data_IF_507214339851
#
_entry.id   IF_507214339851
#
_cell.length_a   1.000
_cell.length_b   1.000
_cell.length_c   1.000
_cell.angle_alpha   90.00
_cell.angle_beta   90.00
_cell.angle_gamma   90.00
#
_symmetry.space_group_name_H-M   'P 1'
#
loop_
_entity.id
_entity.type
_entity.pdbx_description
1 polymer ?
#
# COMPACT_ATOMS: atom_id res chain seq x y z
N UNK A 1 2.40 -23.31 2.85
CA UNK A 1 2.01 -22.68 4.24
C UNK A 1 1.14 -21.62 4.04
N UNK A 2 0.01 -21.58 4.26
CA UNK A 2 -1.42 -20.76 4.05
C UNK A 2 -1.73 -19.41 4.62
N UNK A 3 -0.71 -18.46 4.08
CA UNK A 3 -1.00 -17.23 4.96
C UNK A 3 -1.58 -16.44 3.36
N UNK A 4 -2.10 -17.08 2.69
CA UNK A 4 -2.89 -16.07 2.05
C UNK A 4 -4.60 -15.66 2.27
N UNK A 5 -4.80 -15.74 3.46
CA UNK A 5 -5.58 -14.62 4.44
C UNK A 5 -5.48 -13.12 4.88
N UNK A 6 -4.43 -12.94 4.46
CA UNK A 6 -4.00 -11.62 4.24
C UNK A 6 -4.23 -10.79 3.17
N UNK A 7 -5.54 -9.40 3.24
CA UNK A 7 -5.59 -9.17 1.67
C UNK A 7 -4.34 -8.25 0.74
N UNK A 8 -3.32 -8.42 1.56
CA UNK A 8 -2.20 -8.13 1.26
C UNK A 8 -0.29 -8.24 1.78
N UNK A 9 -0.87 -10.40 1.24
CA UNK A 9 0.51 -10.86 1.54
C UNK A 9 1.92 -10.34 0.82
N UNK A 10 1.43 -9.78 -0.56
CA UNK A 10 2.43 -9.15 -1.41
C UNK A 10 2.99 -8.10 -0.86
N UNK A 11 2.56 -7.24 0.22
CA UNK A 11 2.83 -5.91 0.68
C UNK A 11 3.26 -6.41 2.36
N UNK A 12 3.47 -7.51 2.33
CA UNK A 12 4.45 -7.27 3.41
C UNK A 12 5.30 -6.43 3.94
N UNK A 13 5.39 -5.17 3.72
CA UNK A 13 6.21 -4.30 3.88
C UNK A 13 5.54 -2.96 4.52
N UNK A 14 4.20 -3.40 4.50
CA UNK A 14 2.93 -3.08 4.53
C UNK A 14 2.99 -3.12 6.68
N UNK A 15 2.83 -4.52 6.44
CA UNK A 15 2.82 -5.08 7.93
C UNK A 15 4.33 -4.60 8.48
N UNK A 16 5.12 -4.82 8.10
CA UNK A 16 6.32 -4.26 9.27
C UNK A 16 6.28 -2.96 9.44
N UNK A 17 5.80 -2.25 8.55
CA UNK A 17 5.97 -0.52 9.05
C UNK A 17 4.50 -0.30 9.95
N UNK A 18 3.91 -0.97 10.12
CA UNK A 18 2.66 -1.21 10.91
C UNK A 18 2.96 -0.80 12.44
N UNK A 19 2.86 0.15 13.06
CA UNK A 19 3.31 0.25 14.99
C UNK A 19 2.43 -1.27 15.34
N UNK A 20 2.56 -1.66 16.46
CA UNK A 20 2.35 -2.45 17.43
C UNK A 20 1.41 -1.45 18.11
N UNK A 21 0.26 -1.58 19.00
CA UNK A 21 -0.41 -0.66 19.43
C UNK A 21 0.77 0.29 20.93
N UNK A 22 1.62 -0.81 21.42
CA UNK A 22 2.34 0.17 22.51
C UNK A 22 3.11 1.05 22.06
N UNK A 23 3.68 1.21 20.55
CA UNK A 23 4.35 1.77 19.49
C UNK A 23 3.53 2.42 18.66
N UNK A 24 2.28 2.94 18.71
CA UNK A 24 1.47 3.71 17.64
C UNK A 24 2.03 5.70 17.98
N UNK A 25 1.77 5.70 19.34
CA UNK A 25 1.73 7.39 19.66
C UNK A 25 3.50 7.80 19.29
N UNK A 26 4.55 7.24 19.55
CA UNK A 26 5.55 7.19 18.59
C UNK A 26 6.03 7.09 17.24
N UNK A 27 5.23 6.11 17.00
CA UNK A 27 4.99 5.81 15.00
C UNK A 27 4.28 7.10 14.20
N UNK A 28 3.21 7.70 15.34
CA UNK A 28 2.28 8.83 14.89
C UNK A 28 2.36 10.32 14.82
N UNK A 29 4.18 10.33 15.80
CA UNK A 29 5.12 11.34 16.07
C UNK A 29 6.54 11.44 15.01
N UNK A 30 6.53 10.42 14.51
CA UNK A 30 7.36 10.40 13.47
C UNK A 30 7.27 10.85 11.88
N UNK A 31 7.76 11.86 11.40
CA UNK A 31 7.63 12.71 10.02
C UNK A 31 7.97 11.45 9.02
N UNK A 32 9.43 10.58 9.49
CA UNK A 32 9.69 10.19 8.70
C UNK A 32 8.83 8.41 8.09
N UNK A 33 8.32 8.17 9.01
CA UNK A 33 7.45 6.91 9.43
C UNK A 33 6.43 7.18 8.88
N UNK A 34 5.56 7.87 8.95
CA UNK A 34 4.23 8.72 8.67
C UNK A 34 4.38 8.47 6.76
N UNK A 35 5.32 9.77 6.49
CA UNK A 35 5.78 9.52 5.07
C UNK A 35 5.50 8.14 4.47
N UNK A 36 7.26 7.55 5.03
CA UNK A 36 7.33 6.09 4.48
C UNK A 36 5.61 5.04 4.47
N UNK A 37 5.10 5.43 5.29
CA UNK A 37 3.59 4.77 5.10
C UNK A 37 2.41 4.98 4.30
N UNK A 38 2.52 6.15 4.39
CA UNK A 38 1.60 6.78 3.11
C UNK A 38 1.99 6.59 1.71
N UNK A 39 3.44 6.39 1.66
CA UNK A 39 3.92 6.14 0.20
C UNK A 39 3.76 4.06 0.17
N UNK A 40 3.66 3.76 0.98
CA UNK A 40 3.44 2.38 0.91
C UNK A 40 1.85 1.93 0.77
N UNK A 41 0.83 2.78 1.16
CA UNK A 41 -0.74 3.09 0.79
C UNK A 41 -0.94 3.74 -0.56
N UNK A 42 -0.08 4.71 -0.84
CA UNK A 42 -0.28 5.20 -2.32
C UNK A 42 -0.43 3.77 -2.97
N UNK A 43 0.89 3.34 -2.86
CA UNK A 43 1.45 2.13 -3.96
C UNK A 43 0.06 1.12 -3.84
N UNK A 44 -0.15 0.97 -2.65
CA UNK A 44 -1.34 -0.41 -2.65
C UNK A 44 -2.47 0.07 -3.21
N UNK A 45 -2.98 1.51 -2.75
CA UNK A 45 -3.97 1.80 -3.66
C UNK A 45 -4.61 1.93 -4.82
N UNK A 46 -3.02 2.50 -5.29
CA UNK A 46 -2.75 2.43 -7.05
C UNK A 46 -2.88 0.84 -7.96
N UNK A 47 -2.56 -0.25 -6.90
CA UNK A 47 -2.88 -1.34 -7.36
C UNK A 47 -4.00 -2.25 -7.24
N UNK A 48 -4.86 -1.80 -6.12
CA UNK A 48 -6.25 -2.03 -6.11
C UNK A 48 -7.60 -1.40 -6.31
N UNK A 49 -7.40 -0.43 -6.88
CA UNK A 49 -8.36 0.94 -7.72
C UNK A 49 -9.28 -0.14 -8.38
N UNK A 50 -9.37 -1.20 -8.82
CA UNK A 50 -10.04 -1.83 -9.94
C UNK A 50 -11.00 -2.69 -9.03
N UNK A 51 -10.29 -3.74 -8.38
CA UNK A 51 -10.92 -3.97 -7.04
C UNK A 51 -11.98 -3.67 -5.67
N UNK A 52 -11.15 -2.68 -5.28
CA UNK A 52 -12.52 -2.33 -4.32
C UNK A 52 -11.78 -0.73 -4.11
N UNK A 53 -12.24 0.28 -4.62
CA UNK A 53 -11.58 1.70 -4.44
C UNK A 53 -12.37 2.37 -3.46
N UNK A 54 -13.30 1.85 -2.85
CA UNK A 54 -13.51 1.98 -0.98
C UNK A 54 -12.34 2.32 -0.06
N UNK A 55 -11.97 0.94 0.24
CA UNK A 55 -10.84 1.00 1.48
C UNK A 55 -9.56 1.97 1.38
N UNK A 56 -8.96 2.56 -0.17
CA UNK A 56 -7.90 3.28 -0.24
C UNK A 56 -7.94 4.66 -1.03
N UNK A 57 -9.55 4.53 -0.60
CA UNK A 57 -9.92 6.29 -1.44
C UNK A 57 -9.07 7.48 -0.78
N UNK A 58 -8.58 8.40 -1.47
CA UNK A 58 -7.65 9.51 -1.25
C UNK A 58 -6.47 8.83 -0.67
N UNK A 59 -5.53 7.80 -0.48
CA UNK A 59 -4.14 7.30 0.00
C UNK A 59 -3.20 7.86 -0.77
N UNK A 60 -3.65 8.61 -2.01
CA UNK A 60 -2.70 8.96 -3.38
C UNK A 60 -2.22 9.87 -3.24
N UNK A 61 -1.01 9.99 -2.92
CA UNK A 61 0.11 10.69 -2.67
C UNK A 61 -0.01 11.62 -3.96
N UNK A 62 0.16 11.27 -5.37
CA UNK A 62 0.46 11.70 -6.37
C UNK A 62 -1.08 11.14 -7.23
N UNK A 63 -1.26 11.96 -8.10
CA UNK A 63 -2.37 11.58 -8.58
C UNK A 63 -1.62 10.41 -9.40
N UNK A 64 -2.60 9.42 -10.34
CA UNK A 64 -1.95 8.39 -11.22
C UNK A 64 -2.45 8.49 -12.72
N UNK A 65 -2.39 9.79 -12.99
CA UNK A 65 -2.08 10.15 -14.30
C UNK A 65 -0.97 11.35 -14.30
N UNK A 66 -0.32 11.20 -13.12
CA UNK A 66 1.39 12.15 -13.28
C UNK A 66 2.25 11.16 -14.02
N UNK A 67 2.87 11.41 -15.05
CA UNK A 67 3.92 11.01 -15.42
C UNK A 67 5.34 10.36 -14.39
N UNK A 68 5.56 9.06 -14.64
CA UNK A 68 6.32 8.60 -13.20
C UNK A 68 5.67 8.05 -12.34
N UNK A 69 4.31 8.34 -11.57
CA UNK A 69 3.89 7.93 -10.77
C UNK A 69 2.36 6.99 -11.11
N UNK A 70 2.32 7.17 -12.49
CA UNK A 70 1.22 5.95 -13.04
C UNK A 70 1.36 4.84 -12.39
N UNK A 71 -0.20 4.57 -12.07
CA UNK A 71 -0.54 2.98 -11.88
C UNK A 71 -0.33 2.16 -12.85
N UNK A 72 0.61 1.29 -11.94
CA UNK A 72 1.29 0.39 -13.24
C UNK A 72 0.37 -0.79 -13.61
N UNK A 73 0.14 -1.14 -14.87
CA UNK A 73 -1.09 -2.55 -15.17
C UNK A 73 -0.47 -3.80 -15.29
N UNK A 74 -0.64 -4.93 -13.91
CA UNK A 74 -0.05 -6.14 -14.22
C UNK A 74 -0.73 -6.52 -16.08
N UNK A 75 0.38 -7.07 -16.59
CA UNK A 75 0.03 -8.03 -17.43
C UNK A 75 -0.85 -9.26 -17.11
N UNK A 76 -1.36 -9.77 -18.09
CA UNK A 76 -1.57 -11.14 -17.58
C UNK A 76 -0.58 -11.75 -17.31
N UNK A 77 -0.90 -13.21 -16.54
CA UNK A 77 0.27 -14.79 -16.57
C UNK A 77 0.17 -14.53 -18.16
N UNK A 78 1.63 -15.28 -18.33
CA UNK A 78 2.13 -16.26 -19.22
C UNK A 78 1.62 -17.45 -18.97
N UNK A 79 0.73 -18.51 -19.82
CA UNK A 79 1.30 -20.16 -18.94
C UNK A 79 2.78 -20.19 -19.56
N UNK A 80 3.56 -20.91 -19.16
CA UNK A 80 4.27 -21.65 -19.48
C UNK A 80 4.14 -23.05 -19.67
#
# INVERSE_FOLDING_TARGET
MFMDMLLLDECRYLYDWMPTMDMFNNAVSDTERQLSYRFILDGVGKHRRWYNPEYFFGTAVVDQWTKNFEAKTLSSRKKI
#
